data_IF_714040998214
#
_entry.id   IF_714040998214
#
_cell.length_a   1.000
_cell.length_b   1.000
_cell.length_c   1.000
_cell.angle_alpha   90.00
_cell.angle_beta   90.00
_cell.angle_gamma   90.00
#
_symmetry.space_group_name_H-M   'P 1'
#
loop_
_entity.id
_entity.type
_entity.pdbx_description
1 polymer ?
#
# COMPACT_ATOMS: atom_id res chain seq x y z
N UNK A 1 0.24 6.67 -19.89
CA UNK A 1 -0.61 5.98 -19.36
C UNK A 1 -2.15 6.16 -19.41
N UNK A 2 -2.04 7.52 -18.97
CA UNK A 2 -4.02 7.94 -18.62
C UNK A 2 -4.50 7.18 -17.42
N UNK A 3 -3.26 6.59 -16.20
CA UNK A 3 -3.82 6.28 -14.93
C UNK A 3 -4.98 7.31 -13.82
N UNK A 4 -5.75 6.68 -13.70
CA UNK A 4 -6.82 7.69 -13.06
C UNK A 4 -6.94 6.96 -11.09
N UNK A 5 -6.15 5.89 -11.38
CA UNK A 5 -6.14 4.84 -9.87
C UNK A 5 -4.99 4.86 -9.48
N UNK A 6 -4.94 5.20 -8.08
CA UNK A 6 -3.68 4.86 -7.15
C UNK A 6 -4.17 3.97 -5.94
N UNK A 7 -3.34 2.80 -5.52
CA UNK A 7 -3.95 1.51 -4.72
C UNK A 7 -2.34 1.72 -3.94
N UNK A 8 -2.95 1.26 -2.69
CA UNK A 8 -1.58 1.43 -1.34
C UNK A 8 -2.08 0.88 -0.12
N UNK A 9 -1.20 0.91 1.11
CA UNK A 9 -1.31 0.47 2.06
C UNK A 9 -2.25 1.60 2.76
N UNK A 10 -2.94 1.09 4.30
CA UNK A 10 -3.76 2.30 4.72
C UNK A 10 -2.91 3.48 5.48
N UNK A 11 -1.42 3.00 5.37
CA UNK A 11 -0.47 4.52 5.77
C UNK A 11 0.30 5.46 4.52
N UNK A 12 -0.75 4.94 3.39
CA UNK A 12 -0.55 5.75 1.55
C UNK A 12 -1.07 6.61 1.77
N UNK A 13 -2.43 6.68 2.36
CA UNK A 13 -3.69 7.85 2.40
C UNK A 13 -3.38 9.12 2.50
N UNK A 14 -2.41 9.60 3.19
CA UNK A 14 -1.99 11.21 2.48
C UNK A 14 -1.45 11.29 1.30
N UNK A 15 -0.55 10.24 1.15
CA UNK A 15 0.30 10.43 0.01
C UNK A 15 -0.74 10.31 -1.42
N UNK A 16 -1.79 9.33 -1.56
CA UNK A 16 -2.73 9.36 -2.65
C UNK A 16 -3.60 10.65 -2.53
N UNK A 17 -4.18 11.12 -1.41
CA UNK A 17 -4.86 12.38 -1.70
C UNK A 17 -4.02 13.89 -1.90
N UNK A 18 -2.72 13.82 -1.46
CA UNK A 18 -2.10 14.49 -2.37
C UNK A 18 -1.79 14.60 -3.52
N UNK A 19 -1.70 13.30 -3.97
CA UNK A 19 -1.72 13.20 -5.80
C UNK A 19 -2.47 13.89 -6.39
N UNK A 20 -4.33 13.13 -5.97
CA UNK A 20 -5.30 13.51 -6.39
C UNK A 20 -5.50 15.23 -6.39
N UNK A 21 -5.10 15.59 -5.44
CA UNK A 21 -5.54 17.75 -5.13
C UNK A 21 -4.11 18.24 -6.52
N UNK A 22 -3.31 17.42 -6.34
CA UNK A 22 -2.09 17.95 -7.36
C UNK A 22 -2.57 17.49 -9.14
N UNK A 23 -3.20 16.38 -9.26
CA UNK A 23 -3.76 16.18 -10.55
C UNK A 23 -5.14 17.45 -10.98
N UNK A 24 -5.66 17.95 -10.06
CA UNK A 24 -6.79 18.63 -10.06
C UNK A 24 -6.36 20.06 -10.12
N UNK A 25 -5.44 20.51 -9.68
CA UNK A 25 -4.77 22.04 -9.45
C UNK A 25 -4.17 21.66 -10.87
N UNK A 26 -3.74 21.01 -11.69
CA UNK A 26 -2.82 21.02 -12.81
C UNK A 26 -3.32 20.95 -13.74
N UNK A 27 -4.49 19.75 -14.01
CA UNK A 27 -5.23 19.28 -15.17
C UNK A 27 -6.70 19.75 -15.45
N UNK A 28 -7.28 20.33 -13.83
CA UNK A 28 -8.80 20.47 -14.17
C UNK A 28 -9.13 19.59 -12.74
N UNK A 29 -10.39 20.25 -12.24
CA UNK A 29 -11.23 19.25 -11.34
C UNK A 29 -11.69 18.60 -11.65
N UNK A 30 -12.17 18.65 -12.65
CA UNK A 30 -12.69 17.31 -13.58
C UNK A 30 -12.13 16.22 -13.90
N UNK A 31 -11.19 16.27 -14.22
CA UNK A 31 -9.99 15.01 -14.17
C UNK A 31 -10.04 13.83 -13.32
N UNK A 32 -10.54 12.78 -14.44
CA UNK A 32 -10.77 11.96 -13.17
C UNK A 32 -9.54 11.36 -12.68
N UNK A 33 -9.43 10.88 -11.21
CA UNK A 33 -8.58 10.65 -10.29
C UNK A 33 -8.79 9.85 -8.78
N UNK A 34 -8.63 8.97 -8.52
CA UNK A 34 -9.33 7.52 -7.56
C UNK A 34 -8.31 7.55 -6.83
N UNK A 35 -8.27 7.31 -5.30
CA UNK A 35 -7.49 6.46 -4.69
C UNK A 35 -8.46 5.20 -3.41
N UNK A 36 -7.23 4.00 -3.47
CA UNK A 36 -7.93 3.16 -3.00
C UNK A 36 -6.87 2.82 -1.98
N UNK A 37 -7.15 2.67 -0.72
CA UNK A 37 -6.00 1.87 0.33
C UNK A 37 -6.76 0.34 0.98
N UNK A 38 -6.19 -0.43 0.95
CA UNK A 38 -5.72 -1.74 1.66
C UNK A 38 -5.51 -1.46 3.08
N UNK A 39 -6.17 -2.45 3.95
CA UNK A 39 -6.67 -2.01 5.23
C UNK A 39 -5.27 -3.22 5.93
N UNK A 40 -4.79 -2.62 7.05
CA UNK A 40 -3.32 -3.06 7.56
C UNK A 40 -3.84 -4.50 7.95
N UNK A 41 -2.89 -5.50 7.44
CA UNK A 41 -3.03 -6.54 7.59
C UNK A 41 -2.83 -7.20 8.90
N UNK A 42 -3.77 -7.92 9.90
CA UNK A 42 -3.74 -7.81 11.30
C UNK A 42 -3.81 -9.99 10.82
N UNK A 43 -2.99 -10.48 12.09
CA UNK A 43 -3.36 -11.67 12.54
C UNK A 43 -4.70 -11.85 13.51
N UNK A 44 -5.58 -12.79 12.92
CA UNK A 44 -6.55 -12.91 14.33
C UNK A 44 -6.36 -13.28 15.65
N UNK A 45 -5.54 -12.60 16.15
CA UNK A 45 -4.80 -12.20 18.08
C UNK A 45 -4.32 -10.75 17.80
N UNK A 46 -4.75 -9.99 16.63
CA UNK A 46 -4.45 -8.62 16.65
C UNK A 46 -2.80 -8.14 16.15
N UNK A 47 -1.99 -9.25 16.27
CA UNK A 47 -0.48 -8.55 15.75
C UNK A 47 -0.49 -8.26 14.37
N UNK A 48 0.71 -7.73 14.33
CA UNK A 48 1.11 -7.06 13.00
C UNK A 48 0.73 -8.11 12.05
N UNK A 49 0.39 -8.70 11.17
CA UNK A 49 0.87 -9.75 9.80
C UNK A 49 2.43 -9.34 9.49
N UNK A 50 3.46 -10.64 9.08
CA UNK A 50 4.69 -10.33 8.55
C UNK A 50 5.23 -9.44 10.11
N UNK A 51 5.16 -9.62 11.31
CA UNK A 51 6.28 -9.49 12.93
C UNK A 51 5.98 -10.99 13.03
N UNK A 52 7.01 -12.28 12.29
CA UNK A 52 7.25 -13.27 13.43
C UNK A 52 8.01 -13.19 14.41
N UNK A 53 8.00 -13.76 15.44
CA UNK A 53 8.93 -14.09 16.88
C UNK A 53 10.41 -13.53 15.98
N UNK A 54 10.71 -13.79 14.92
CA UNK A 54 12.20 -14.22 14.41
C UNK A 54 12.12 -12.82 13.20
N UNK A 55 11.41 -11.75 13.20
CA UNK A 55 11.60 -10.97 12.15
C UNK A 55 10.67 -11.07 11.03
N UNK A 56 10.96 -10.03 9.68
CA UNK A 56 10.22 -9.68 8.75
C UNK A 56 10.95 -11.13 7.72
N UNK A 57 9.34 -11.57 7.31
CA UNK A 57 9.57 -12.38 6.13
C UNK A 57 9.22 -12.17 4.91
N UNK A 58 11.03 -12.63 4.24
CA UNK A 58 11.11 -11.49 2.79
C UNK A 58 10.42 -12.55 1.91
N UNK A 59 10.39 -11.89 0.65
CA UNK A 59 10.27 -13.05 -0.61
C UNK A 59 11.49 -13.13 -1.33
N UNK A 60 12.48 -12.56 -0.96
CA UNK A 60 13.98 -13.14 -1.59
C UNK A 60 14.04 -13.99 -0.84
N UNK A 61 14.59 -15.35 -1.52
CA UNK A 61 14.69 -16.76 -1.21
C UNK A 61 16.23 -16.60 -0.54
N UNK A 62 17.13 -15.97 -0.63
CA UNK A 62 18.43 -15.93 0.09
C UNK A 62 18.11 -14.81 1.39
N UNK A 63 17.00 -14.58 2.18
CA UNK A 63 16.77 -13.77 3.34
C UNK A 63 15.83 -14.67 3.86
N UNK A 64 14.81 -15.32 3.34
CA UNK A 64 14.04 -16.09 4.47
C UNK A 64 13.77 -17.37 2.89
N UNK A 65 14.35 -18.94 3.42
CA UNK A 65 14.06 -19.79 2.72
C UNK A 65 12.93 -20.41 2.54
N UNK A 66 12.47 -21.05 1.52
CA UNK A 66 10.63 -21.31 0.97
C UNK A 66 10.42 -21.88 1.68
N UNK A 67 11.19 -22.70 2.56
CA UNK A 67 10.37 -23.91 4.11
C UNK A 67 9.84 -22.72 5.17
N UNK A 68 10.51 -21.52 5.10
CA UNK A 68 10.48 -20.60 6.66
C UNK A 68 9.34 -19.73 5.84
N UNK A 69 9.14 -19.14 4.35
CA UNK A 69 7.96 -18.75 3.96
C UNK A 69 6.83 -19.31 4.22
#
# INVERSE_FOLDING_TARGET
HGVQMQIGGADQWGNITAGIDLIHRLEGADRPAFGLTIPLMLKADGTKFGKSAGGAVWLDPEKTSPYEF
#
